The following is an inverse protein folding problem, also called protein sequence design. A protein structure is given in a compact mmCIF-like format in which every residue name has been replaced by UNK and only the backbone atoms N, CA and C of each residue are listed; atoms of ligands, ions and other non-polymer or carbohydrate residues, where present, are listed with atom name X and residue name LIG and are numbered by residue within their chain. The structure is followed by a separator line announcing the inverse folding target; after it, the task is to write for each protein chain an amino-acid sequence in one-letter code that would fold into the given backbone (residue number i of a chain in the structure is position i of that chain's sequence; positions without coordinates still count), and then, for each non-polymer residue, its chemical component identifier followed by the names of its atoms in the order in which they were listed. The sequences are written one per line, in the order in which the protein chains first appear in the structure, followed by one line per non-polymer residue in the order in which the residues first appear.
data_IF_823541775767
#
_entry.id   IF_823541775767
#
_cell.length_a   1.000
_cell.length_b   1.000
_cell.length_c   1.000
_cell.angle_alpha   90.00
_cell.angle_beta   90.00
_cell.angle_gamma   90.00
#
_symmetry.space_group_name_H-M   'P 1'
#
loop_
_entity.id
_entity.type
_entity.pdbx_description
1 polymer ?
#
# COMPACT_ATOMS: atom_id res chain seq x y z
N UNK A 1 -23.07 18.33 -39.86
CA UNK A 1 -22.21 17.75 -39.12
C UNK A 1 -23.11 17.15 -37.68
N UNK A 2 -22.53 15.53 -37.72
CA UNK A 2 -23.65 14.97 -36.84
C UNK A 2 -22.89 15.25 -35.68
N UNK A 3 -23.90 15.63 -34.67
CA UNK A 3 -24.19 15.77 -33.32
C UNK A 3 -23.28 15.46 -32.38
N UNK A 4 -22.49 15.52 -31.41
CA UNK A 4 -22.09 14.37 -30.76
C UNK A 4 -22.96 13.71 -29.46
N UNK A 5 -22.71 12.82 -29.58
CA UNK A 5 -23.75 11.84 -28.62
C UNK A 5 -23.08 11.62 -27.39
N UNK A 6 -23.97 12.54 -26.34
CA UNK A 6 -23.77 12.27 -24.76
C UNK A 6 -24.29 11.34 -24.00
N UNK A 7 -24.30 10.88 -22.48
CA UNK A 7 -25.11 10.64 -22.01
C UNK A 7 -25.93 11.23 -20.90
N UNK A 8 -26.74 10.69 -20.04
CA UNK A 8 -27.61 11.38 -19.12
C UNK A 8 -26.79 12.47 -18.22
N UNK A 9 -25.67 12.07 -18.58
CA UNK A 9 -24.59 13.17 -17.40
C UNK A 9 -23.97 14.04 -18.76
N UNK A 10 -24.29 14.34 -19.62
CA UNK A 10 -23.67 15.37 -20.28
C UNK A 10 -22.19 14.74 -21.17
N UNK A 11 -21.61 13.96 -20.71
CA UNK A 11 -20.40 12.88 -20.95
C UNK A 11 -20.66 12.58 -22.70
N UNK A 12 -19.58 12.88 -23.46
CA UNK A 12 -19.57 12.39 -24.84
C UNK A 12 -19.43 10.61 -24.81
N UNK A 13 -20.35 9.88 -25.88
CA UNK A 13 -20.05 8.64 -25.71
C UNK A 13 -19.48 8.25 -27.14
N UNK A 14 -19.39 9.48 -28.24
CA UNK A 14 -19.00 9.09 -29.43
C UNK A 14 -17.18 8.18 -29.18
N UNK A 15 -17.04 7.32 -30.17
CA UNK A 15 -15.71 6.83 -30.19
C UNK A 15 -15.27 7.72 -30.93
N UNK A 16 -13.95 8.07 -30.72
CA UNK A 16 -12.93 8.88 -31.36
C UNK A 16 -12.99 8.73 -32.62
N UNK A 17 -13.09 9.82 -34.00
CA UNK A 17 -13.36 9.66 -35.35
C UNK A 17 -11.93 10.15 -35.74
N UNK A 18 -11.33 9.90 -36.84
CA UNK A 18 -10.02 10.48 -37.45
C UNK A 18 -8.61 11.34 -36.77
N UNK A 19 -8.57 12.06 -37.06
CA UNK A 19 -7.22 13.21 -36.52
C UNK A 19 -7.00 12.41 -34.60
N UNK A 20 -8.61 12.74 -33.70
CA UNK A 20 -8.69 12.65 -32.68
C UNK A 20 -8.17 11.69 -32.01
N UNK A 21 -8.72 10.05 -32.28
CA UNK A 21 -8.25 8.99 -32.02
C UNK A 21 -6.68 9.49 -31.94
N UNK A 22 -6.19 9.31 -33.71
CA UNK A 22 -4.86 9.75 -33.18
C UNK A 22 -3.61 10.52 -32.24
N UNK A 23 -4.60 12.04 -32.16
CA UNK A 23 -4.13 12.50 -30.52
C UNK A 23 -4.19 12.04 -29.13
N UNK A 24 -5.17 11.13 -29.18
CA UNK A 24 -5.34 10.78 -28.00
C UNK A 24 -5.26 9.22 -27.67
N UNK A 25 -4.31 8.62 -28.41
CA UNK A 25 -4.12 7.61 -28.45
C UNK A 25 -2.52 7.47 -27.07
N UNK A 26 -2.30 6.06 -26.92
CA UNK A 26 -0.79 6.24 -26.30
C UNK A 26 0.46 6.86 -26.76
N UNK A 27 1.35 6.93 -26.36
CA UNK A 27 2.20 7.58 -26.93
C UNK A 27 3.03 6.27 -27.85
N UNK A 28 3.75 6.24 -29.00
CA UNK A 28 4.46 5.52 -29.54
C UNK A 28 5.88 5.47 -29.15
N UNK A 29 6.23 4.33 -29.10
CA UNK A 29 7.70 3.67 -28.38
C UNK A 29 7.93 3.88 -27.03
N UNK A 30 7.28 4.43 -26.28
CA UNK A 30 7.13 4.72 -24.98
C UNK A 30 6.39 3.67 -24.12
N UNK A 31 6.86 2.80 -23.27
CA UNK A 31 6.03 2.15 -22.32
C UNK A 31 4.90 2.83 -21.86
N UNK A 32 4.22 1.63 -21.42
CA UNK A 32 2.90 2.80 -20.85
C UNK A 32 1.46 1.46 -20.00
N UNK A 33 0.90 2.17 -19.41
CA UNK A 33 -0.33 1.50 -18.93
C UNK A 33 -1.65 2.04 -18.55
N UNK A 34 -2.36 1.08 -18.93
CA UNK A 34 -4.25 1.67 -18.33
C UNK A 34 -4.55 1.45 -17.12
N UNK A 35 -5.16 2.00 -16.67
CA UNK A 35 -6.28 1.63 -15.50
C UNK A 35 -7.94 2.15 -15.92
N UNK A 36 -9.08 1.68 -15.64
CA UNK A 36 -10.07 1.62 -16.47
C UNK A 36 -10.86 2.79 -15.53
N UNK A 37 -11.28 3.69 -16.17
CA UNK A 37 -12.28 4.78 -15.33
C UNK A 37 -13.39 4.09 -14.57
N UNK A 38 -13.98 3.18 -14.22
CA UNK A 38 -14.41 2.16 -12.96
C UNK A 38 -13.77 1.90 -12.61
N UNK A 39 -12.33 1.37 -12.49
CA UNK A 39 -11.70 0.99 -11.06
C UNK A 39 -10.72 2.58 -10.98
N UNK A 40 -10.32 3.71 -11.29
CA UNK A 40 -10.59 5.26 -10.84
C UNK A 40 -11.31 5.36 -10.05
N UNK A 41 -12.91 5.10 -9.87
CA UNK A 41 -13.93 5.68 -9.70
C UNK A 41 -14.44 4.34 -8.35
N UNK A 42 -13.68 2.99 -8.44
CA UNK A 42 -13.95 2.11 -7.47
C UNK A 42 -13.66 2.63 -6.09
N UNK A 43 -14.20 1.77 -4.69
CA UNK A 43 -13.84 2.44 -3.48
C UNK A 43 -12.68 1.53 -3.01
N UNK A 44 -11.70 0.43 -3.55
CA UNK A 44 -10.37 0.07 -3.91
C UNK A 44 -9.72 0.96 -3.88
N UNK A 45 -9.63 1.71 -5.26
CA UNK A 45 -8.78 2.97 -5.61
C UNK A 45 -8.92 4.45 -4.72
N UNK A 46 -10.44 4.98 -4.70
CA UNK A 46 -10.09 5.60 -3.65
C UNK A 46 -9.84 5.78 -2.81
N UNK A 47 -9.93 4.38 -2.17
CA UNK A 47 -9.13 4.28 -0.42
C UNK A 47 -7.83 3.93 -0.30
N UNK A 48 -6.85 4.12 -0.96
CA UNK A 48 -5.44 3.90 -0.98
C UNK A 48 -4.84 4.76 -0.26
N UNK A 49 -3.87 4.52 0.98
CA UNK A 49 -3.01 5.18 1.41
C UNK A 49 -1.86 6.16 0.63
N UNK A 50 -1.29 6.72 0.82
CA UNK A 50 -0.39 7.33 0.26
C UNK A 50 0.95 6.59 -0.23
N UNK A 51 1.02 5.84 0.44
CA UNK A 51 2.49 4.73 0.44
C UNK A 51 1.38 3.05 -0.13
N UNK A 52 0.49 3.03 0.00
CA UNK A 52 0.07 2.19 -1.25
C UNK A 52 0.20 2.53 -2.55
N UNK A 53 -0.52 4.29 -2.46
CA UNK A 53 -0.15 4.69 -4.05
C UNK A 53 1.04 4.67 -4.54
N UNK A 54 2.05 4.90 -3.66
CA UNK A 54 3.12 4.69 -4.22
C UNK A 54 4.16 3.43 -4.55
N UNK A 55 3.48 2.16 -3.78
CA UNK A 55 3.51 1.12 -4.34
C UNK A 55 3.11 0.13 -5.36
N UNK A 56 1.84 0.85 -5.68
CA UNK A 56 1.09 0.58 -7.07
C UNK A 56 1.63 1.24 -8.41
N UNK A 57 2.09 2.40 -8.14
CA UNK A 57 2.96 3.12 -9.05
C UNK A 57 4.19 2.80 -9.48
N UNK A 58 5.27 2.38 -8.32
CA UNK A 58 6.59 1.73 -8.50
C UNK A 58 5.90 0.63 -9.50
N UNK A 59 5.28 -0.58 -9.26
CA UNK A 59 4.73 -2.00 -9.68
C UNK A 59 4.58 -1.85 -11.33
N UNK A 60 3.52 -0.71 -11.11
CA UNK A 60 3.16 -0.61 -12.47
C UNK A 60 4.57 -0.15 -13.62
N UNK A 61 5.43 0.45 -12.78
CA UNK A 61 6.58 0.92 -14.40
C UNK A 61 7.22 -0.13 -13.89
N UNK A 62 7.52 -1.07 -13.10
CA UNK A 62 8.16 -2.58 -13.66
C UNK A 62 7.32 -3.06 -13.98
N UNK A 63 6.20 -3.32 -14.07
CA UNK A 63 5.51 -3.95 -14.90
C UNK A 63 5.76 -3.33 -16.91
N UNK A 64 5.61 -2.07 -16.98
CA UNK A 64 6.20 -1.32 -18.04
C UNK A 64 7.63 -1.94 -18.22
N UNK A 65 8.61 -1.89 -17.57
CA UNK A 65 10.13 -2.28 -17.88
C UNK A 65 10.26 -3.44 -18.34
N UNK A 66 9.19 -4.54 -18.08
CA UNK A 66 9.08 -5.84 -18.54
C UNK A 66 8.32 -5.77 -19.71
N UNK A 67 8.29 -4.46 -20.63
CA UNK A 67 7.41 -4.77 -21.68
C UNK A 67 5.86 -5.28 -21.37
N UNK A 68 5.37 -5.60 -20.07
CA UNK A 68 4.16 -6.05 -19.78
C UNK A 68 3.89 -7.34 -19.98
N UNK A 69 4.92 -8.07 -19.66
CA UNK A 69 5.05 -9.66 -19.70
C UNK A 69 5.36 -10.55 -18.84
N UNK A 70 5.48 -9.48 -17.46
CA UNK A 70 5.91 -10.22 -16.65
C UNK A 70 5.18 -9.99 -15.06
N UNK A 71 3.68 -9.49 -15.39
CA UNK A 71 2.56 -9.15 -14.64
C UNK A 71 2.35 -11.14 -13.47
N UNK A 72 2.67 -10.84 -11.98
CA UNK A 72 2.64 -12.02 -11.22
C UNK A 72 4.01 -12.26 -10.88
N UNK A 73 5.20 -12.01 -12.11
CA UNK A 73 6.89 -11.97 -11.51
C UNK A 73 7.09 -11.32 -10.65
N UNK A 74 6.67 -9.26 -11.05
CA UNK A 74 7.10 -8.43 -10.50
C UNK A 74 7.99 -7.91 -9.66
N UNK A 75 9.06 -7.84 -9.47
CA UNK A 75 9.87 -7.40 -8.11
C UNK A 75 9.59 -6.39 -7.56
N UNK A 76 9.77 -6.07 -6.25
CA UNK A 76 9.88 -4.89 -5.56
C UNK A 76 10.59 -5.06 -4.36
N UNK A 77 12.38 -5.33 -4.28
CA UNK A 77 13.19 -4.93 -3.28
C UNK A 77 12.93 -3.73 -2.65
N UNK A 78 13.37 -3.77 -1.12
CA UNK A 78 13.24 -2.21 0.03
C UNK A 78 13.49 -1.78 -0.71
N UNK A 79 15.50 -1.80 -1.12
CA UNK A 79 16.33 -0.95 -1.77
C UNK A 79 15.55 0.02 -2.95
N UNK A 80 15.08 -0.57 -3.67
CA UNK A 80 14.73 0.29 -4.60
C UNK A 80 13.56 0.77 -4.39
N UNK A 81 12.44 0.49 -3.73
CA UNK A 81 10.87 1.19 -3.07
C UNK A 81 11.42 1.89 -2.48
N UNK A 82 12.55 1.89 -1.33
CA UNK A 82 13.08 2.89 -0.19
C UNK A 82 13.56 4.62 -1.86
N UNK A 83 13.88 3.91 -2.63
CA UNK A 83 14.82 5.04 -3.45
C UNK A 83 13.73 5.85 -4.25
N UNK A 84 12.58 4.95 -4.36
CA UNK A 84 11.10 5.23 -4.97
C UNK A 84 10.08 6.18 -4.20
N UNK A 85 10.98 6.90 -2.74
CA UNK A 85 9.75 7.00 -1.74
C UNK A 85 9.03 6.51 -0.72
N UNK A 86 9.28 5.18 -0.79
CA UNK A 86 8.84 4.24 0.20
C UNK A 86 9.37 4.19 1.82
N UNK A 87 9.03 4.74 2.38
CA UNK A 87 9.94 4.40 3.57
C UNK A 87 9.78 2.37 3.96
N UNK A 88 10.83 2.39 4.61
CA UNK A 88 11.07 0.43 4.34
C UNK A 88 9.98 0.53 5.87
N UNK A 89 10.24 0.95 6.87
CA UNK A 89 8.54 0.94 8.37
C UNK A 89 7.09 0.79 7.28
N UNK A 90 6.84 1.08 6.83
CA UNK A 90 5.72 1.22 6.12
C UNK A 90 5.17 0.62 4.79
N UNK A 91 6.20 -0.01 4.07
CA UNK A 91 6.31 -1.25 3.17
C UNK A 91 5.39 -2.04 3.73
N UNK A 92 5.88 -2.91 4.58
CA UNK A 92 4.62 -3.77 5.09
C UNK A 92 3.34 -3.30 5.06
N UNK A 93 3.11 -2.35 5.58
CA UNK A 93 1.15 -1.88 6.00
C UNK A 93 1.03 -1.40 4.32
N UNK A 94 1.56 -1.13 3.27
CA UNK A 94 1.88 -0.94 1.91
C UNK A 94 0.88 -1.82 1.07
N UNK A 95 1.80 -3.21 1.68
CA UNK A 95 1.37 -4.35 0.84
C UNK A 95 0.16 -4.99 1.44
N UNK A 96 -0.23 -5.34 2.85
CA UNK A 96 -1.15 -5.62 3.37
C UNK A 96 -2.66 -4.50 2.80
N UNK A 97 -2.36 -3.42 2.67
CA UNK A 97 -3.47 -2.37 2.74
C UNK A 97 -3.77 -2.66 1.42
N UNK A 98 -2.61 -3.33 -0.01
CA UNK A 98 -2.76 -3.32 -1.81
C UNK A 98 -4.01 -4.31 -1.64
N UNK A 99 -3.48 -4.83 -1.05
CA UNK A 99 -3.80 -7.08 -0.96
C UNK A 99 -5.45 -6.87 -0.18
N UNK A 100 -5.57 -6.22 0.39
CA UNK A 100 -7.21 -6.20 0.91
C UNK A 100 -8.29 -5.48 0.18
N UNK A 101 -7.55 -4.45 -0.72
CA UNK A 101 -8.34 -3.35 -1.84
C UNK A 101 -8.46 -4.18 -2.96
N UNK A 102 -7.81 -5.78 -2.97
CA UNK A 102 -7.53 -6.45 -3.60
C UNK A 102 -6.67 -5.87 -5.23
N UNK A 103 -5.61 -4.62 -5.21
CA UNK A 103 -4.92 -4.20 -6.33
C UNK A 103 -3.94 -4.97 -6.79
N UNK A 104 -3.52 -5.28 -5.49
CA UNK A 104 -2.17 -6.37 -5.52
C UNK A 104 -2.60 -7.91 -4.78
N UNK A 105 -2.02 -8.87 -5.26
CA UNK A 105 -1.20 -10.06 -4.72
C UNK A 105 0.20 -9.97 -4.35
N UNK A 106 0.51 -10.73 -3.09
CA UNK A 106 2.29 -10.64 -3.09
C UNK A 106 2.45 -11.91 -2.92
N UNK A 107 3.18 -12.37 -3.61
CA UNK A 107 3.68 -13.92 -3.14
C UNK A 107 5.27 -13.75 -2.40
N UNK A 108 4.96 -13.60 -1.30
CA UNK A 108 6.13 -13.67 -0.12
C UNK A 108 7.39 -14.36 -0.64
N UNK A 109 8.38 -14.05 -0.71
CA UNK A 109 9.73 -15.00 -0.84
C UNK A 109 9.88 -15.19 0.89
N UNK A 110 10.58 -16.35 0.47
CA UNK A 110 11.74 -17.19 1.41
C UNK A 110 12.06 -16.44 2.66
N UNK A 111 11.86 -16.77 4.27
CA UNK A 111 13.00 -16.05 4.52
C UNK A 111 14.15 -17.23 5.26
N UNK A 112 15.47 -16.59 5.26
CA UNK A 112 16.75 -17.14 5.59
C UNK A 112 17.07 -18.29 4.67
N UNK A 113 16.42 -19.16 3.82
CA UNK A 113 17.03 -20.06 3.47
C UNK A 113 17.08 -20.08 1.82
N UNK A 114 15.90 -19.46 1.38
CA UNK A 114 15.89 -19.19 -0.64
C UNK A 114 16.23 -17.75 -1.11
N UNK A 115 16.41 -16.93 0.12
CA UNK A 115 16.49 -15.09 -0.31
C UNK A 115 15.67 -14.65 -1.55
N UNK A 116 14.04 -15.36 -1.50
CA UNK A 116 14.24 -14.89 -2.76
C UNK A 116 12.86 -13.45 -2.55
N UNK A 117 13.13 -12.86 -3.59
CA UNK A 117 12.36 -11.47 -3.48
C UNK A 117 10.96 -12.03 -3.40
N UNK A 118 10.31 -11.11 -3.26
CA UNK A 118 8.63 -11.08 -3.11
C UNK A 118 8.41 -10.45 -4.13
N UNK A 119 7.51 -11.56 -4.90
CA UNK A 119 6.84 -11.60 -6.51
C UNK A 119 5.26 -10.87 -6.10
N UNK A 120 4.88 -9.94 -7.16
CA UNK A 120 4.30 -9.15 -7.45
C UNK A 120 3.05 -9.10 -8.20
N UNK A 121 1.52 -9.25 -8.34
CA UNK A 121 0.73 -9.35 -9.38
C UNK A 121 0.07 -8.16 -8.89
N UNK A 122 -0.52 -7.61 -10.18
CA UNK A 122 -1.50 -6.47 -10.30
C UNK A 122 -2.77 -7.23 -11.16
N UNK A 123 -4.09 -7.13 -10.00
CA UNK A 123 -5.10 -8.16 -10.41
C UNK A 123 -5.72 -7.12 -11.57
N UNK A 124 -5.72 -6.09 -11.94
CA UNK A 124 -6.43 -5.72 -13.22
C UNK A 124 -5.60 -5.91 -14.33
N UNK A 125 -4.57 -6.33 -14.69
CA UNK A 125 -3.61 -6.80 -15.70
C UNK A 125 -3.76 -8.18 -15.26
N UNK A 126 -3.81 -9.02 -16.75
CA UNK A 126 -3.73 -10.11 -17.37
C UNK A 126 -2.04 -10.79 -16.93
N UNK A 127 -2.06 -11.89 -16.97
CA UNK A 127 -0.33 -12.58 -16.42
C UNK A 127 0.04 -13.42 -17.63
N UNK A 128 0.95 -14.38 -17.76
CA UNK A 128 0.76 -14.90 -19.11
C UNK A 128 0.25 -16.34 -19.43
N UNK A 129 -0.28 -16.76 -17.98
CA UNK A 129 -1.16 -17.70 -18.47
C UNK A 129 -2.70 -17.57 -17.97
N UNK A 130 -3.27 -16.69 -17.37
CA UNK A 130 -4.61 -16.59 -16.52
C UNK A 130 -4.78 -14.70 -16.98
N UNK A 131 -5.95 -14.26 -17.40
CA UNK A 131 -6.91 -13.19 -17.61
C UNK A 131 -6.90 -12.59 -15.99
N UNK A 132 -6.91 -11.16 -16.32
CA UNK A 132 -7.32 -9.94 -15.09
C UNK A 132 -7.94 -10.63 -14.07
N UNK A 133 -7.56 -10.51 -12.97
CA UNK A 133 -8.92 -11.12 -11.92
C UNK A 133 -9.38 -10.40 -11.21
N UNK A 134 -8.88 -8.68 -11.77
CA UNK A 134 -9.99 -7.53 -11.11
C UNK A 134 -10.54 -7.84 -9.62
N UNK A 135 -10.02 -8.25 -8.33
CA UNK A 135 -10.68 -8.28 -7.20
C UNK A 135 -10.44 -7.38 -6.68
N UNK A 136 -10.19 -6.18 -6.92
CA UNK A 136 -10.90 -5.02 -6.71
C UNK A 136 -11.94 -4.34 -6.79
N UNK A 137 -12.88 -5.59 -7.52
CA UNK A 137 -14.51 -5.09 -8.11
C UNK A 137 -15.21 -5.97 -6.81
N UNK A 138 -14.57 -6.64 -5.76
CA UNK A 138 -15.57 -7.27 -5.27
C UNK A 138 -15.37 -7.00 -3.54
N UNK A 139 -14.32 -5.30 -3.35
CA UNK A 139 -14.30 -4.33 -2.34
C UNK A 139 -15.25 -3.89 -2.60
N UNK A 140 -15.70 -3.64 -0.88
CA UNK A 140 -17.02 -2.43 -0.65
C UNK A 140 -16.39 -1.72 0.29
N UNK A 141 -17.17 -0.71 0.77
CA UNK A 141 -16.83 0.30 1.34
C UNK A 141 -16.63 0.07 2.79
N UNK A 142 -17.59 -0.95 3.05
CA UNK A 142 -17.74 -1.71 4.71
C UNK A 142 -16.59 -2.54 5.05
N UNK A 143 -15.83 -2.74 4.01
CA UNK A 143 -14.81 -3.90 4.41
C UNK A 143 -13.81 -3.00 4.57
N UNK A 144 -13.91 -1.89 3.73
CA UNK A 144 -12.25 -1.08 4.17
C UNK A 144 -12.57 -0.05 5.41
N UNK A 145 -13.86 0.00 5.94
CA UNK A 145 -14.17 0.85 7.24
C UNK A 145 -13.96 -0.21 8.09
N UNK A 146 -14.18 -1.63 8.32
CA UNK A 146 -13.70 -2.43 9.42
C UNK A 146 -12.65 -2.91 8.93
N UNK A 147 -11.56 -3.06 8.05
CA UNK A 147 -10.06 -2.65 8.61
C UNK A 147 -9.44 -1.33 8.88
N UNK A 148 -9.76 -0.52 8.43
CA UNK A 148 -9.47 1.07 9.05
C UNK A 148 -9.35 0.82 10.71
N UNK A 149 -10.58 0.62 10.95
CA UNK A 149 -11.09 0.61 12.25
C UNK A 149 -9.94 -0.39 13.25
N UNK A 150 -9.59 -1.86 12.29
CA UNK A 150 -8.86 -2.74 12.83
C UNK A 150 -7.53 -2.27 13.13
N UNK A 151 -7.23 -1.40 11.79
CA UNK A 151 -5.47 -0.77 11.95
C UNK A 151 -5.51 0.29 12.76
N UNK A 152 -6.49 1.14 13.64
CA UNK A 152 -6.59 2.17 14.31
C UNK A 152 -6.58 1.32 15.48
N UNK A 153 -6.85 0.46 15.94
CA UNK A 153 -7.21 -0.34 17.27
C UNK A 153 -5.82 -0.97 17.45
N UNK A 154 -4.99 -1.68 16.79
CA UNK A 154 -3.68 -1.96 16.76
C UNK A 154 -3.27 -1.19 16.57
N UNK A 155 -2.92 0.05 16.60
CA UNK A 155 -2.02 1.11 16.98
C UNK A 155 -2.24 1.47 18.44
N UNK A 156 -3.53 2.04 18.44
CA UNK A 156 -4.03 2.20 19.80
C UNK A 156 -3.03 1.44 20.85
N UNK A 157 -3.87 -0.44 20.56
CA UNK A 157 -3.32 -1.19 21.93
C UNK A 157 -1.38 -0.96 21.87
N UNK A 158 -1.26 -1.16 20.98
CA UNK A 158 0.71 -1.16 20.56
C UNK A 158 1.24 0.07 21.65
N UNK A 159 0.46 1.52 21.27
CA UNK A 159 0.85 2.67 21.72
C UNK A 159 0.30 2.74 24.01
N UNK A 160 -0.38 2.08 24.35
CA UNK A 160 -1.39 1.73 25.01
C UNK A 160 0.22 0.57 25.82
N UNK A 161 0.00 -0.52 25.34
CA UNK A 161 1.45 -1.23 25.78
C UNK A 161 2.63 -0.39 26.01
N UNK A 162 2.84 0.41 24.82
CA UNK A 162 4.60 1.08 25.14
C UNK A 162 4.35 1.80 26.28
N UNK A 163 3.41 2.78 26.50
CA UNK A 163 3.04 3.63 27.76
C UNK A 163 3.06 2.58 29.33
N UNK A 164 2.53 1.73 29.08
CA UNK A 164 2.40 0.70 30.45
C UNK A 164 3.52 0.47 30.79
N UNK A 165 4.33 -0.58 29.85
CA UNK A 165 5.53 -0.73 30.35
C UNK A 165 6.73 0.73 30.27
N UNK A 166 6.65 1.68 29.45
CA UNK A 166 7.16 2.77 30.36
C UNK A 166 7.14 3.23 32.13
N UNK A 167 5.79 3.19 31.84
CA UNK A 167 5.34 3.28 33.79
C UNK A 167 5.90 2.25 34.57
N UNK A 168 5.84 1.26 34.21
CA UNK A 168 6.65 -0.79 34.83
C UNK A 168 8.00 -0.22 34.98
N UNK A 169 8.91 0.81 34.10
CA UNK A 169 9.81 1.09 33.57
C UNK A 169 10.55 2.16 34.82
N UNK A 170 9.30 2.97 34.76
CA UNK A 170 9.39 4.30 35.71
C UNK A 170 9.52 3.82 37.72
N UNK A 171 8.46 2.79 37.47
CA UNK A 171 8.26 2.62 38.85
C UNK A 171 9.48 1.54 39.41
N UNK A 172 10.04 0.39 38.49
CA UNK A 172 11.58 -0.23 38.95
C UNK A 172 12.69 1.30 39.19
N UNK A 173 12.64 1.93 38.02
CA UNK A 173 14.10 2.81 38.45
C UNK A 173 13.42 3.71 39.97
N UNK A 174 12.44 4.44 40.35
CA UNK A 174 12.02 4.90 40.91
C UNK A 174 11.94 4.55 42.40
N UNK A 175 12.46 2.97 43.06
CA UNK A 175 12.37 2.45 43.85
C UNK A 175 14.20 2.73 44.09
N UNK A 176 14.58 2.66 43.01
CA UNK A 176 15.96 2.69 43.40
C UNK A 176 16.69 3.96 44.32
N UNK A 177 15.88 5.39 44.00
CA UNK A 177 16.75 6.29 44.33
C UNK A 177 15.81 6.75 45.81
N UNK A 178 15.54 6.03 46.31
CA UNK A 178 15.26 6.61 47.77
C UNK A 178 15.79 5.84 48.69
N UNK A 179 16.58 4.78 48.95
CA UNK A 179 17.11 3.57 50.00
C UNK A 179 18.25 4.19 50.00
N UNK A 180 18.79 5.44 49.33
CA UNK A 180 20.16 5.47 49.78
C UNK A 180 20.72 6.98 50.78
N UNK A 181 19.38 7.81 50.54
CA UNK A 181 19.38 9.09 51.44
C UNK A 181 18.46 8.66 53.16
N UNK A 182 17.66 7.35 53.35
CA UNK A 182 17.59 6.90 54.29
C UNK A 182 18.82 6.56 55.50
N UNK A 183 19.84 6.13 54.40
CA UNK A 183 21.09 5.65 55.43
C UNK A 183 21.78 6.39 56.45
N UNK A 184 21.95 7.52 55.58
CA UNK A 184 22.80 8.70 56.22
C UNK A 184 22.59 9.90 57.85
N UNK A 185 20.95 9.21 57.68
CA UNK A 185 20.62 10.23 58.75
C UNK A 185 20.27 9.82 60.06
N UNK A 186 20.69 8.41 60.33
CA UNK A 186 20.86 7.64 61.57
C UNK A 186 21.85 7.76 62.66
N UNK A 187 23.22 8.49 61.79
CA UNK A 187 24.51 8.42 62.71
C UNK A 187 24.77 9.53 63.42
N UNK A 188 23.95 10.85 63.04
CA UNK A 188 24.27 11.83 63.86
C UNK A 188 23.35 12.30 65.06
N UNK A 189 23.41 11.57 65.74
CA UNK A 189 22.79 11.98 67.08
C UNK A 189 23.67 10.84 68.42
N UNK A 190 24.22 11.44 68.82
CA UNK A 190 25.52 11.20 69.70
C UNK A 190 25.84 12.64 70.38
#
# INVERSE_FOLDING_TARGET
MAGRKHDNAGRSTNKPIGKIGRFTSPPKGEAWSWVTAPMLDSPAWRAMGTNTRRLIDFLILEHCRHAGTENGNLMAPYRQLNDYGLSNRLIPAAIEEGELLGLIRCKRGGYRTDNEASRYRLTWMGTAENPASNEWKAVTEENIKLWQIGRQDRRRRKRNEAEAKKLERASKCGSVAHSHVAAQNVVSLK
#
